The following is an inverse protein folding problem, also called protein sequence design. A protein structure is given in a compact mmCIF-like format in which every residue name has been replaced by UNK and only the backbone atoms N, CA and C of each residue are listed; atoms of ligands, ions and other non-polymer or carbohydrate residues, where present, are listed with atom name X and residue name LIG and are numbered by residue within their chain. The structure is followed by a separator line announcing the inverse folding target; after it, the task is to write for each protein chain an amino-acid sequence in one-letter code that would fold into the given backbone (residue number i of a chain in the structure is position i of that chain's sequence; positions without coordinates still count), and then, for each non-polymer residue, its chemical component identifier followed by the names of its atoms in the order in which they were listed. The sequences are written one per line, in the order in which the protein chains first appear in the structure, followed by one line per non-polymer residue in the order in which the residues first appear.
data_IF_974025542078
#
_entry.id   IF_974025542078
#
_cell.length_a   1.000
_cell.length_b   1.000
_cell.length_c   1.000
_cell.angle_alpha   90.00
_cell.angle_beta   90.00
_cell.angle_gamma   90.00
#
_symmetry.space_group_name_H-M   'P 1'
#
loop_
_entity.id
_entity.type
_entity.pdbx_description
1 polymer ?
#
# COMPACT_ATOMS: atom_id res chain seq x y z
N UNK A 1 34.96 23.58 18.53
CA UNK A 1 34.94 24.69 17.74
C UNK A 1 33.88 25.19 17.52
N UNK A 2 34.61 26.66 17.68
CA UNK A 2 33.82 28.05 18.10
C UNK A 2 33.27 28.39 17.59
N UNK A 3 31.84 29.21 17.78
CA UNK A 3 31.08 30.61 17.25
C UNK A 3 31.66 30.92 16.61
N UNK A 4 32.32 30.73 15.41
CA UNK A 4 32.58 31.51 14.51
C UNK A 4 31.57 32.46 13.75
N UNK A 5 31.78 33.68 13.23
CA UNK A 5 31.13 34.07 12.50
C UNK A 5 30.13 33.77 11.31
N UNK A 6 31.06 33.07 10.47
CA UNK A 6 31.58 32.30 9.55
C UNK A 6 29.92 31.47 9.87
N UNK A 7 30.68 30.37 10.62
CA UNK A 7 29.50 29.24 11.21
C UNK A 7 27.98 29.79 11.52
N UNK A 8 28.20 31.04 11.81
CA UNK A 8 26.62 31.50 12.23
C UNK A 8 25.81 32.08 10.87
N UNK A 9 26.78 32.25 10.14
CA UNK A 9 26.13 32.88 9.09
C UNK A 9 25.92 31.32 7.86
N UNK A 10 26.75 31.11 8.07
CA UNK A 10 26.22 29.10 7.08
C UNK A 10 25.31 28.55 7.80
N UNK A 11 24.93 28.75 8.97
CA UNK A 11 23.92 28.14 9.60
C UNK A 11 22.80 28.89 9.42
N UNK A 12 22.70 29.95 9.22
CA UNK A 12 21.28 31.07 8.92
C UNK A 12 21.00 30.61 7.57
N UNK A 13 21.94 30.56 6.58
CA UNK A 13 22.14 30.38 5.19
C UNK A 13 20.85 28.66 4.93
N UNK A 14 21.74 27.89 5.96
CA UNK A 14 21.38 26.58 5.78
C UNK A 14 19.75 26.77 6.32
N UNK A 15 19.22 27.09 7.06
CA UNK A 15 17.93 26.95 7.66
C UNK A 15 16.48 27.59 6.78
N UNK A 16 17.46 28.72 5.90
CA UNK A 16 16.71 29.62 4.60
C UNK A 16 16.75 28.93 3.92
N UNK A 17 18.02 27.99 3.34
CA UNK A 17 17.10 26.63 2.68
C UNK A 17 16.22 25.43 2.67
N UNK A 18 16.77 24.83 4.06
CA UNK A 18 15.59 23.91 4.97
C UNK A 18 13.89 24.48 4.28
N UNK A 19 13.64 26.13 5.02
CA UNK A 19 12.28 26.41 4.60
C UNK A 19 11.88 26.54 3.48
N UNK A 20 12.78 26.90 2.15
CA UNK A 20 12.57 26.75 0.75
C UNK A 20 12.20 24.98 0.91
N UNK A 21 12.86 24.36 1.28
CA UNK A 21 12.50 22.95 0.42
C UNK A 21 11.53 22.73 1.37
N UNK A 22 11.38 23.29 2.86
CA UNK A 22 10.01 22.68 3.46
C UNK A 22 8.53 23.23 2.80
N UNK A 23 8.72 24.76 2.00
CA UNK A 23 7.68 25.60 1.31
C UNK A 23 7.28 24.85 -0.54
N UNK A 24 8.78 24.32 -0.80
CA UNK A 24 8.47 23.27 -2.20
C UNK A 24 8.23 22.52 -1.86
N UNK A 25 8.26 21.60 -0.94
CA UNK A 25 7.44 20.07 -0.69
C UNK A 25 5.96 20.22 -0.41
N UNK A 26 5.57 21.46 0.50
CA UNK A 26 4.32 21.77 0.64
C UNK A 26 3.89 22.32 -0.58
N UNK A 27 4.20 22.83 -2.00
CA UNK A 27 3.73 23.54 -3.09
C UNK A 27 3.10 22.11 -3.46
N UNK A 28 4.09 21.04 -3.91
CA UNK A 28 4.19 19.49 -4.57
C UNK A 28 2.66 18.87 -4.03
N UNK A 29 3.02 18.67 -2.74
CA UNK A 29 1.76 18.20 -2.03
C UNK A 29 0.47 18.24 -2.23
N UNK A 30 -0.15 19.65 -2.72
CA UNK A 30 -0.59 20.70 -2.77
C UNK A 30 -1.72 20.20 -4.45
N UNK A 31 0.07 20.20 -5.18
CA UNK A 31 -0.40 19.53 -6.35
C UNK A 31 -0.94 18.43 -6.87
N UNK A 32 0.20 17.56 -6.12
CA UNK A 32 -0.69 16.09 -6.22
C UNK A 32 -2.31 16.28 -5.99
N UNK A 33 -2.47 16.60 -4.34
CA UNK A 33 -4.11 16.69 -3.95
C UNK A 33 -5.25 17.51 -4.75
N UNK A 34 -5.02 18.12 -6.01
CA UNK A 34 -5.54 18.63 -6.48
C UNK A 34 -5.77 17.80 -7.65
N UNK A 35 -4.74 17.44 -7.92
CA UNK A 35 -4.77 16.34 -9.23
C UNK A 35 -5.51 15.48 -8.88
N UNK A 36 -5.91 14.63 -7.96
CA UNK A 36 -6.30 13.51 -6.95
C UNK A 36 -8.07 14.08 -7.16
N UNK A 37 -8.09 15.33 -6.97
CA UNK A 37 -9.66 15.47 -6.83
C UNK A 37 -10.09 15.85 -8.16
N UNK A 38 -9.06 16.77 -8.92
CA UNK A 38 -10.19 17.00 -10.40
C UNK A 38 -10.21 14.73 -11.01
N UNK A 39 -8.96 13.92 -10.97
CA UNK A 39 -9.24 12.79 -11.53
C UNK A 39 -10.49 12.27 -10.60
N UNK A 40 -10.73 12.16 -8.88
CA UNK A 40 -11.94 11.68 -8.43
C UNK A 40 -13.18 12.06 -8.90
N UNK A 41 -13.03 13.33 -9.07
CA UNK A 41 -14.32 14.41 -9.92
C UNK A 41 -15.10 13.86 -11.14
N UNK A 42 -13.50 13.93 -11.94
CA UNK A 42 -13.89 13.10 -13.54
C UNK A 42 -14.35 11.69 -13.62
N UNK A 43 -13.98 10.89 -12.66
CA UNK A 43 -14.78 9.50 -12.16
C UNK A 43 -15.83 9.38 -12.01
N UNK A 44 -16.52 10.31 -11.06
CA UNK A 44 -17.77 10.76 -10.53
C UNK A 44 -18.11 11.19 -12.12
N UNK A 45 -17.90 11.94 -12.43
CA UNK A 45 -18.75 12.82 -13.60
C UNK A 45 -18.80 11.78 -14.52
N UNK A 46 -17.61 11.32 -15.27
CA UNK A 46 -18.47 9.99 -16.28
C UNK A 46 -19.30 9.04 -15.67
N UNK A 47 -19.59 8.67 -14.38
CA UNK A 47 -20.32 7.76 -13.90
C UNK A 47 -21.78 8.09 -14.00
N UNK A 48 -21.84 9.30 -13.54
CA UNK A 48 -23.20 10.25 -13.19
C UNK A 48 -24.06 10.26 -14.64
N UNK A 49 -22.99 11.46 -15.31
CA UNK A 49 -23.28 11.10 -16.70
C UNK A 49 -23.02 10.36 -17.84
N UNK A 50 -22.46 9.77 -17.58
CA UNK A 50 -22.29 8.33 -18.90
C UNK A 50 -22.62 7.33 -18.47
N UNK A 51 -21.94 6.65 -17.52
CA UNK A 51 -22.76 5.22 -16.96
C UNK A 51 -24.09 5.31 -16.09
N UNK A 52 -24.65 6.93 -16.53
CA UNK A 52 -26.04 7.15 -15.58
C UNK A 52 -26.31 6.07 -14.03
N UNK A 53 -25.27 6.13 -13.89
CA UNK A 53 -25.04 5.80 -12.08
C UNK A 53 -25.28 6.91 -11.45
N UNK A 54 -26.44 7.03 -10.25
CA UNK A 54 -27.29 7.32 -9.66
C UNK A 54 -25.86 8.67 -9.02
N UNK A 55 -26.10 9.44 -7.66
CA UNK A 55 -25.29 10.37 -6.54
C UNK A 55 -25.09 9.23 -5.72
N UNK A 56 -26.24 8.32 -5.69
CA UNK A 56 -26.60 7.98 -4.19
C UNK A 56 -25.61 6.67 -4.30
N UNK A 57 -25.66 6.30 -5.67
CA UNK A 57 -24.72 4.98 -6.26
C UNK A 57 -23.04 5.60 -6.12
N UNK A 58 -22.44 6.61 -5.87
CA UNK A 58 -21.04 7.51 -5.93
C UNK A 58 -20.85 7.43 -4.57
N UNK A 59 -21.85 7.66 -3.64
CA UNK A 59 -21.33 7.93 -2.29
C UNK A 59 -21.42 6.41 -1.83
N UNK A 60 -22.58 5.58 -2.14
CA UNK A 60 -22.22 4.50 -1.52
C UNK A 60 -20.83 3.15 -2.26
N UNK A 61 -20.85 3.62 -3.03
CA UNK A 61 -19.32 2.92 -4.13
C UNK A 61 -17.96 3.86 -3.04
N UNK A 62 -17.92 5.08 -3.27
CA UNK A 62 -17.21 5.75 -2.23
C UNK A 62 -16.67 5.10 -0.15
N UNK A 63 -18.17 5.14 -0.18
CA UNK A 63 -18.18 4.21 2.08
C UNK A 63 -18.00 2.77 1.48
N UNK A 64 -18.21 2.11 0.55
CA UNK A 64 -17.93 0.85 0.32
C UNK A 64 -16.40 0.76 0.25
N UNK A 65 -15.62 1.08 -0.98
CA UNK A 65 -14.70 0.98 -1.13
C UNK A 65 -13.00 1.58 -0.24
N UNK A 66 -13.83 3.03 0.90
CA UNK A 66 -12.84 3.52 1.85
C UNK A 66 -12.86 2.34 3.15
N UNK A 67 -13.93 2.07 3.25
CA UNK A 67 -14.07 0.71 3.83
C UNK A 67 -13.17 -0.69 3.79
N UNK A 68 -13.39 -1.04 2.43
CA UNK A 68 -12.32 -1.74 1.92
C UNK A 68 -10.85 -1.72 2.10
N UNK A 69 -10.45 -0.63 1.75
CA UNK A 69 -9.24 -0.45 1.47
C UNK A 69 -9.00 0.07 3.05
N UNK A 70 -9.64 0.45 4.23
CA UNK A 70 -9.05 0.52 5.24
C UNK A 70 -9.15 -0.89 6.14
N UNK A 71 -10.17 -1.83 5.32
CA UNK A 71 -9.64 -3.55 5.99
C UNK A 71 -8.72 -3.84 5.68
N UNK A 72 -7.55 -3.99 3.88
CA UNK A 72 -7.08 -4.05 3.45
C UNK A 72 -5.83 -3.93 4.34
N UNK A 73 -5.30 -2.57 4.16
CA UNK A 73 -4.53 -2.26 5.20
C UNK A 73 -4.25 -2.36 6.43
N UNK A 74 -5.26 -2.79 7.11
CA UNK A 74 -5.31 -3.99 8.49
C UNK A 74 -4.34 -4.99 8.08
N UNK A 75 -5.27 -6.27 7.03
CA UNK A 75 -5.01 -7.40 6.56
C UNK A 75 -3.26 -7.46 6.09
N UNK A 76 -2.93 -6.37 5.54
CA UNK A 76 -1.62 -6.02 5.19
C UNK A 76 -0.24 -5.94 5.46
N UNK A 77 -0.93 -5.20 7.19
CA UNK A 77 -0.05 -4.83 8.37
C UNK A 77 0.25 -6.56 8.94
N UNK A 78 -0.65 -6.93 9.07
CA UNK A 78 -0.07 -8.60 9.55
C UNK A 78 -0.11 -10.02 8.80
N UNK A 79 -0.40 -9.66 7.28
CA UNK A 79 0.76 -10.42 6.18
C UNK A 79 2.56 -10.08 6.22
N UNK A 80 2.55 -8.63 6.67
CA UNK A 80 4.00 -8.40 6.52
C UNK A 80 4.94 -9.02 7.52
N UNK A 81 4.46 -8.64 8.84
CA UNK A 81 4.35 -9.09 10.32
C UNK A 81 4.47 -10.86 10.03
N UNK A 82 3.65 -11.60 9.60
CA UNK A 82 3.94 -13.38 9.29
C UNK A 82 4.68 -13.34 8.57
N UNK A 83 5.03 -12.61 7.12
CA UNK A 83 5.83 -13.16 6.30
C UNK A 83 7.52 -12.72 6.66
N UNK A 84 7.88 -11.39 7.46
CA UNK A 84 9.13 -11.24 8.03
C UNK A 84 9.25 -12.52 9.21
N UNK A 85 8.80 -12.84 10.33
CA UNK A 85 8.59 -14.26 10.51
C UNK A 85 8.68 -15.41 10.12
N UNK A 86 8.87 -15.65 9.35
CA UNK A 86 8.83 -16.92 7.94
C UNK A 86 9.97 -16.40 7.23
N UNK A 87 10.77 -15.52 6.99
CA UNK A 87 11.94 -15.02 6.66
C UNK A 87 12.82 -15.14 8.19
N UNK A 88 12.68 -14.94 9.23
CA UNK A 88 13.42 -15.40 10.58
C UNK A 88 13.40 -16.76 10.55
N UNK A 89 12.74 -17.41 9.74
CA UNK A 89 12.61 -18.85 10.20
C UNK A 89 11.44 -19.43 11.39
N UNK A 90 10.71 -18.39 11.67
CA UNK A 90 10.01 -18.44 13.49
C UNK A 90 8.79 -18.85 12.75
N UNK A 91 8.72 -20.17 13.54
CA UNK A 91 6.99 -20.60 13.59
C UNK A 91 6.83 -20.79 12.15
N UNK A 92 7.37 -21.07 11.54
CA UNK A 92 6.93 -21.09 9.49
C UNK A 92 5.25 -21.61 9.24
N UNK A 93 5.14 -22.37 9.84
CA UNK A 93 4.06 -23.39 9.80
C UNK A 93 2.37 -22.86 10.33
N UNK A 94 2.99 -22.07 11.40
CA UNK A 94 1.94 -20.97 12.22
C UNK A 94 1.50 -19.56 11.04
N UNK A 95 2.83 -19.43 11.20
CA UNK A 95 2.59 -17.72 10.28
C UNK A 95 1.83 -18.14 8.60
N UNK A 96 2.40 -19.22 8.32
CA UNK A 96 1.99 -19.55 6.89
C UNK A 96 0.31 -19.85 6.67
N UNK A 97 0.28 -20.54 7.75
CA UNK A 97 -1.57 -21.10 8.20
C UNK A 97 -2.30 -19.32 8.39
N UNK A 98 -1.77 -18.82 9.01
CA UNK A 98 -2.25 -17.38 9.12
C UNK A 98 -2.59 -16.71 8.14
N UNK A 99 -1.30 -15.97 6.84
CA UNK A 99 -1.74 -15.93 5.48
C UNK A 99 -2.41 -16.21 5.05
N UNK A 100 -2.92 -18.06 4.94
CA UNK A 100 -4.06 -18.43 4.70
C UNK A 100 -5.86 -17.47 5.09
N UNK A 101 -5.74 -17.63 6.01
CA UNK A 101 -6.51 -17.17 6.83
C UNK A 101 -6.81 -15.35 6.64
N UNK A 102 -5.74 -14.76 6.14
CA UNK A 102 -5.78 -13.27 5.87
C UNK A 102 -6.56 -13.07 4.63
N UNK A 103 -5.82 -14.24 3.95
CA UNK A 103 -6.26 -14.45 2.35
C UNK A 103 -7.64 -14.57 2.31
N UNK A 104 -8.40 -15.18 2.97
CA UNK A 104 -9.51 -16.03 2.81
C UNK A 104 -10.72 -14.43 3.34
N UNK A 105 -10.04 -14.02 4.42
CA UNK A 105 -10.88 -12.90 5.33
C UNK A 105 -10.47 -11.77 3.83
N UNK A 106 -9.89 -11.73 3.06
CA UNK A 106 -9.45 -10.47 1.94
C UNK A 106 -10.52 -10.96 1.04
N UNK A 107 -10.92 -12.01 0.62
CA UNK A 107 -11.34 -12.68 -0.53
C UNK A 107 -13.07 -12.16 0.09
N UNK A 108 -13.17 -12.44 0.97
CA UNK A 108 -14.75 -11.95 1.48
C UNK A 108 -15.42 -10.40 1.73
N UNK A 109 -13.88 -9.22 1.50
CA UNK A 109 -14.56 -8.27 1.62
C UNK A 109 -14.76 -7.66 0.57
N UNK A 110 -16.32 -7.12 0.79
CA UNK A 110 -17.21 -6.14 -0.11
C UNK A 110 -16.60 -5.32 -0.60
N UNK A 111 -16.28 -4.45 -1.86
CA UNK A 111 -15.83 -3.61 -2.57
C UNK A 111 -16.66 -3.14 -3.87
N UNK A 112 -16.38 -1.98 -4.82
CA UNK A 112 -17.08 -1.65 -5.62
C UNK A 112 -16.50 -2.26 -7.24
N UNK A 113 -17.51 -2.48 -7.92
CA UNK A 113 -16.92 -3.11 -9.29
C UNK A 113 -15.67 -2.30 -10.16
N UNK A 114 -15.94 -1.15 -9.77
CA UNK A 114 -14.56 0.08 -9.97
C UNK A 114 -13.16 -0.78 -9.63
N UNK A 115 -13.23 -1.22 -8.40
CA UNK A 115 -11.93 -1.58 -7.75
C UNK A 115 -11.88 -3.15 -7.93
N UNK A 116 -12.77 -3.96 -8.61
CA UNK A 116 -12.12 -5.66 -9.11
C UNK A 116 -11.02 -6.19 -9.23
N UNK A 117 -10.16 -4.80 -10.47
CA UNK A 117 -9.01 -5.14 -10.50
C UNK A 117 -7.88 -5.08 -9.53
N UNK A 118 -8.08 -4.31 -9.21
CA UNK A 118 -7.52 -3.93 -7.34
C UNK A 118 -7.51 -5.23 -7.03
N UNK A 119 -9.16 -5.41 -6.11
CA UNK A 119 -8.87 -6.76 -5.82
C UNK A 119 -8.04 -7.92 -6.07
N UNK A 120 -8.56 -8.37 -7.26
CA UNK A 120 -7.95 -9.49 -7.78
C UNK A 120 -6.61 -9.43 -7.92
N UNK A 121 -5.89 -8.49 -8.22
CA UNK A 121 -4.33 -8.30 -8.14
C UNK A 121 -3.71 -8.98 -6.72
N UNK A 122 -4.42 -8.27 -5.69
CA UNK A 122 -4.27 -8.29 -4.41
C UNK A 122 -3.98 -9.55 -3.49
N UNK A 123 -5.65 -9.91 -4.19
CA UNK A 123 -5.55 -11.72 -3.87
C UNK A 123 -4.39 -12.52 -4.37
N UNK A 124 -4.43 -11.95 -5.58
CA UNK A 124 -3.17 -13.37 -6.54
C UNK A 124 -1.65 -13.25 -5.76
N UNK A 125 -1.50 -11.79 -4.99
CA UNK A 125 -0.28 -10.98 -4.40
C UNK A 125 0.14 -11.98 -3.28
N UNK A 126 -1.49 -12.17 -2.28
CA UNK A 126 -1.03 -12.60 -1.32
C UNK A 126 -1.50 -14.35 -1.92
N UNK A 127 -1.35 -15.27 -2.34
CA UNK A 127 -1.44 -16.41 -2.90
C UNK A 127 -0.22 -16.95 -3.45
N UNK A 128 0.47 -15.96 -4.00
CA UNK A 128 1.95 -16.15 -4.58
C UNK A 128 2.79 -15.66 -3.33
N UNK A 129 2.72 -15.08 -2.12
CA UNK A 129 3.21 -15.45 -0.80
C UNK A 129 3.38 -15.95 -0.21
N UNK A 130 1.85 -16.92 -0.25
CA UNK A 130 1.65 -18.50 0.75
C UNK A 130 1.93 -19.50 0.03
N UNK A 131 1.96 -19.74 -1.40
CA UNK A 131 2.87 -20.28 -2.63
C UNK A 131 4.27 -20.27 -1.61
N UNK A 132 5.09 -19.22 -1.66
CA UNK A 132 6.33 -18.95 -1.18
C UNK A 132 6.75 -19.74 -0.24
N UNK A 133 5.95 -19.35 0.91
CA UNK A 133 5.50 -19.51 2.61
C UNK A 133 5.62 -21.38 2.44
N UNK A 134 4.85 -21.46 1.50
CA UNK A 134 4.70 -23.08 1.85
C UNK A 134 5.60 -24.35 1.06
N UNK A 135 6.50 -22.81 0.46
CA UNK A 135 8.05 -23.57 -0.14
C UNK A 135 8.55 -23.66 0.61
N UNK A 136 8.98 -22.55 1.41
CA UNK A 136 9.82 -22.08 2.84
C UNK A 136 9.60 -23.80 3.70
N UNK A 137 8.42 -23.89 3.66
CA UNK A 137 8.21 -25.38 4.99
C UNK A 137 8.79 -26.10 4.06
N UNK A 138 8.93 -26.33 3.42
CA UNK A 138 9.23 -28.05 2.47
C UNK A 138 10.74 -28.27 2.06
N UNK A 139 11.06 -26.63 2.04
CA UNK A 139 12.86 -26.99 1.34
C UNK A 139 13.34 -27.28 2.83
N UNK A 140 14.73 -27.48 2.38
CA UNK A 140 16.08 -27.96 3.36
C UNK A 140 17.24 -26.30 3.33
N UNK A 141 16.82 -25.49 1.95
CA UNK A 141 17.52 -24.77 1.88
C UNK A 141 16.97 -23.50 2.03
N UNK A 142 16.73 -22.66 3.21
CA UNK A 142 15.93 -21.58 4.11
C UNK A 142 16.76 -20.23 3.30
N UNK A 143 17.49 -20.17 2.32
CA UNK A 143 18.41 -19.07 1.73
C UNK A 143 17.24 -18.49 0.55
N UNK A 144 17.24 -19.67 -0.48
CA UNK A 144 16.40 -19.50 -1.87
C UNK A 144 15.09 -19.22 -1.85
N UNK A 145 15.02 -19.59 -0.89
CA UNK A 145 13.01 -19.63 -0.14
C UNK A 145 12.59 -18.33 0.15
N UNK A 146 13.71 -17.68 0.70
CA UNK A 146 14.10 -16.66 1.79
C UNK A 146 13.62 -15.58 0.97
N UNK A 147 14.65 -15.63 -0.76
CA UNK A 147 14.45 -14.41 -1.86
C UNK A 147 13.45 -14.58 -2.21
N UNK A 148 12.55 -15.78 -3.00
CA UNK A 148 11.74 -15.58 -3.38
C UNK A 148 10.45 -15.24 -2.52
N UNK A 149 10.48 -16.04 -1.34
CA UNK A 149 9.28 -14.66 -0.33
C UNK A 149 9.35 -13.54 -0.26
N UNK A 150 10.66 -13.13 -0.47
CA UNK A 150 10.99 -11.40 -0.39
C UNK A 150 10.44 -11.07 -1.51
N UNK A 151 10.91 -11.46 -3.03
CA UNK A 151 10.23 -11.04 -4.00
C UNK A 151 8.93 -10.86 -4.31
N UNK A 152 8.29 -11.94 -3.64
CA UNK A 152 7.00 -12.30 -3.51
C UNK A 152 6.06 -10.93 -2.47
N UNK A 153 6.94 -10.47 -1.79
CA UNK A 153 6.03 -9.67 -0.30
C UNK A 153 6.48 -8.47 -1.13
N UNK A 154 7.69 -8.22 -1.69
CA UNK A 154 7.69 -6.84 -2.61
C UNK A 154 7.22 -6.86 -3.43
N UNK A 155 6.60 -8.09 -3.88
CA UNK A 155 5.71 -7.52 -5.02
C UNK A 155 4.12 -6.89 -4.98
N UNK A 156 3.52 -7.73 -3.67
CA UNK A 156 2.61 -7.73 -3.19
C UNK A 156 2.48 -6.05 -2.20
N UNK A 157 3.29 -5.34 -2.12
CA UNK A 157 3.80 -4.35 -1.35
C UNK A 157 4.14 -3.22 -2.08
N UNK A 158 4.28 -3.64 -3.88
CA UNK A 158 4.31 -2.58 -4.64
C UNK A 158 2.96 -2.98 -5.24
N UNK A 159 2.11 -3.76 -4.90
CA UNK A 159 0.42 -3.82 -5.49
C UNK A 159 0.02 -2.92 -4.17
N UNK A 160 0.16 -2.74 -3.35
CA UNK A 160 -0.59 -1.90 -2.35
C UNK A 160 -0.24 -0.92 -2.25
N UNK A 161 0.76 -0.59 -2.63
CA UNK A 161 1.57 1.08 -2.66
C UNK A 161 1.03 1.55 -4.01
N UNK A 162 1.18 0.90 -5.09
CA UNK A 162 -0.11 1.28 -6.43
C UNK A 162 -1.24 1.79 -6.36
N UNK A 163 -2.05 0.85 -5.09
CA UNK A 163 -3.02 0.54 -4.87
C UNK A 163 -3.33 2.20 -4.30
N UNK A 164 -2.29 2.48 -3.05
CA UNK A 164 -2.55 3.12 -1.97
C UNK A 164 -1.90 4.90 -2.67
N UNK A 165 -1.02 4.88 -3.66
CA UNK A 165 -0.49 6.00 -4.41
C UNK A 165 -0.91 6.09 -5.82
N UNK A 166 -1.95 4.94 -6.51
CA UNK A 166 -2.70 5.36 -7.11
C UNK A 166 -4.44 6.41 -6.94
N UNK A 167 -3.91 6.45 -5.64
CA UNK A 167 -4.84 7.48 -5.16
C UNK A 167 -4.79 8.68 -5.19
#
# INVERSE_FOLDING_TARGET
MGLSADNIIIALVAIVFLFLAIKFIKGVIKGIIVVLLILTLGVSAYNIFITKKSIGYEINRYKTDYTYFKSISSISSHAAENIDAIKEGKNIKENTDELIILKNHAETLEHSSEINGIHNNYIKGLDTVITAAKGYKTANDAKEQADKLQEASNKLNISLKDILSGQ
#
